data_IF_556856033123
#
_entry.id   IF_556856033123
#
_cell.length_a   1.000
_cell.length_b   1.000
_cell.length_c   1.000
_cell.angle_alpha   90.00
_cell.angle_beta   90.00
_cell.angle_gamma   90.00
#
_symmetry.space_group_name_H-M   'P 1'
#
loop_
_entity.id
_entity.type
_entity.pdbx_description
1 polymer ?
#
# COMPACT_ATOMS: atom_id res chain seq x y z
N UNK A 1 -4.70 -19.17 45.09
CA UNK A 1 -5.77 -17.86 44.47
C UNK A 1 -4.82 -17.12 43.64
N UNK A 2 -3.99 -16.65 43.72
CA UNK A 2 -3.42 -15.80 42.95
C UNK A 2 -2.77 -15.87 41.53
N UNK A 3 -2.38 -16.97 41.62
CA UNK A 3 -1.69 -18.03 40.17
C UNK A 3 -2.87 -18.19 39.05
N UNK A 4 -3.95 -18.58 39.87
CA UNK A 4 -5.04 -18.68 38.77
C UNK A 4 -5.64 -17.48 38.70
N UNK A 5 -5.62 -16.39 39.10
CA UNK A 5 -5.98 -14.41 38.56
C UNK A 5 -4.96 -14.35 38.17
N UNK A 6 -3.89 -14.31 38.36
CA UNK A 6 -3.17 -13.88 36.90
C UNK A 6 -3.01 -14.48 35.48
N UNK A 7 -3.40 -16.16 35.40
CA UNK A 7 -3.29 -16.89 34.54
C UNK A 7 -5.06 -16.60 34.05
N UNK A 8 -5.99 -16.03 34.33
CA UNK A 8 -7.35 -15.79 33.77
C UNK A 8 -6.80 -14.20 33.69
N UNK A 9 -6.10 -13.32 33.93
CA UNK A 9 -5.47 -11.76 32.92
C UNK A 9 -5.30 -12.00 32.09
N UNK A 10 -4.03 -13.33 32.43
CA UNK A 10 -3.28 -13.11 30.71
C UNK A 10 -4.11 -13.89 29.70
N UNK A 11 -4.77 -14.62 29.66
CA UNK A 11 -5.94 -15.22 28.88
C UNK A 11 -6.86 -14.17 28.38
N UNK A 12 -7.12 -13.34 29.76
CA UNK A 12 -8.52 -12.15 28.60
C UNK A 12 -7.37 -11.48 28.25
N UNK A 13 -6.66 -10.90 28.76
CA UNK A 13 -5.40 -9.95 27.63
C UNK A 13 -5.35 -10.39 26.68
N UNK A 14 -4.80 -11.99 26.48
CA UNK A 14 -4.41 -12.56 25.02
C UNK A 14 -5.73 -12.63 24.08
N UNK A 15 -6.56 -12.81 24.79
CA UNK A 15 -7.82 -12.53 23.64
C UNK A 15 -8.21 -11.01 23.45
N UNK A 16 -8.49 -10.28 24.28
CA UNK A 16 -8.58 -9.01 23.54
C UNK A 16 -7.49 -8.85 22.85
N UNK A 17 -6.39 -8.64 22.76
CA UNK A 17 -5.16 -8.44 22.31
C UNK A 17 -5.58 -9.54 20.67
N UNK A 18 -6.14 -10.42 20.61
CA UNK A 18 -6.24 -11.35 19.32
C UNK A 18 -7.38 -10.50 18.50
N UNK A 19 -8.25 -10.34 19.10
CA UNK A 19 -9.87 -10.37 18.95
C UNK A 19 -9.28 -8.63 18.29
N UNK A 20 -8.66 -7.55 19.15
CA UNK A 20 -8.32 -6.57 18.21
C UNK A 20 -7.42 -6.64 17.37
N UNK A 21 -6.40 -7.10 17.11
CA UNK A 21 -5.71 -7.75 15.54
C UNK A 21 -6.49 -7.97 14.72
N UNK A 22 -7.48 -8.89 14.82
CA UNK A 22 -8.50 -9.35 13.73
C UNK A 22 -9.11 -8.31 13.15
N UNK A 23 -9.43 -6.77 14.22
CA UNK A 23 -10.66 -5.85 13.78
C UNK A 23 -9.89 -5.10 12.86
N UNK A 24 -8.76 -5.07 13.51
CA UNK A 24 -7.93 -4.22 12.88
C UNK A 24 -7.01 -4.39 11.51
N UNK A 25 -7.33 -5.36 11.20
CA UNK A 25 -6.78 -6.31 9.90
C UNK A 25 -7.89 -6.26 8.72
N UNK A 26 -9.24 -6.19 9.74
CA UNK A 26 -10.38 -6.48 8.54
C UNK A 26 -10.77 -5.23 8.29
N UNK A 27 -9.90 -4.27 9.05
CA UNK A 27 -10.75 -2.77 8.55
C UNK A 27 -9.30 -1.66 7.21
N UNK A 28 -10.56 -1.31 6.52
CA UNK A 28 -9.51 -1.17 5.21
C UNK A 28 -10.27 1.18 5.19
N UNK A 29 -9.29 1.41 4.25
CA UNK A 29 -9.94 2.68 3.30
C UNK A 29 -10.72 2.16 2.76
N UNK A 30 -11.91 3.05 2.10
CA UNK A 30 -12.95 2.53 1.32
C UNK A 30 -12.39 2.89 0.31
N UNK A 31 -12.66 2.33 -1.45
CA UNK A 31 -11.89 2.26 -2.59
C UNK A 31 -12.00 3.82 -2.78
N UNK A 32 -12.85 4.47 -2.55
CA UNK A 32 -12.67 6.31 -3.52
C UNK A 32 -11.35 6.89 -2.84
N UNK A 33 -11.19 6.74 -1.32
CA UNK A 33 -10.00 7.10 -1.01
C UNK A 33 -8.37 6.59 -1.54
N UNK A 34 -8.78 5.54 -1.63
CA UNK A 34 -7.50 4.23 -2.19
C UNK A 34 -7.55 5.08 -3.22
N UNK A 35 -8.37 4.86 -4.23
CA UNK A 35 -8.13 5.74 -5.58
C UNK A 35 -7.47 7.18 -5.90
N UNK A 36 -8.53 7.93 -4.91
CA UNK A 36 -7.76 9.47 -4.97
C UNK A 36 -6.26 9.17 -4.47
N UNK A 37 -5.98 8.77 -3.73
CA UNK A 37 -4.69 8.49 -3.71
C UNK A 37 -4.03 7.81 -4.32
N UNK A 38 -3.67 6.36 -4.88
CA UNK A 38 -3.39 6.46 -6.35
C UNK A 38 -3.49 7.52 -7.05
N UNK A 39 -4.22 7.90 -7.60
CA UNK A 39 -4.48 9.32 -8.74
C UNK A 39 -3.11 9.95 -8.58
N UNK A 40 -3.60 10.84 -7.47
CA UNK A 40 -2.07 11.64 -6.47
C UNK A 40 -0.93 11.32 -6.97
N UNK A 41 -0.99 10.34 -6.40
CA UNK A 41 0.78 9.48 -6.73
C UNK A 41 0.97 9.49 -8.22
N UNK A 42 0.15 9.30 -9.25
CA UNK A 42 0.54 8.90 -10.76
C UNK A 42 0.33 10.10 -11.55
N UNK A 43 -0.17 11.51 -10.55
CA UNK A 43 -0.53 12.55 -11.03
C UNK A 43 1.56 13.60 -10.73
N UNK A 44 1.81 13.29 -9.76
CA UNK A 44 3.07 13.21 -9.28
C UNK A 44 4.20 12.52 -10.23
N UNK A 45 3.80 11.34 -10.65
CA UNK A 45 4.75 10.90 -11.72
C UNK A 45 4.81 11.46 -13.35
N UNK A 46 3.45 11.69 -13.55
CA UNK A 46 3.15 12.70 -14.82
C UNK A 46 4.03 13.94 -14.72
N UNK A 47 3.80 14.79 -13.82
CA UNK A 47 4.34 16.14 -13.30
C UNK A 47 6.06 15.93 -13.61
N UNK A 48 6.70 14.58 -13.00
CA UNK A 48 8.44 14.74 -12.93
C UNK A 48 8.65 14.12 -14.55
N UNK A 49 7.98 13.41 -15.35
CA UNK A 49 7.98 13.24 -16.48
C UNK A 49 7.60 14.31 -17.10
N UNK A 50 6.45 15.24 -17.52
CA UNK A 50 6.34 16.55 -17.96
C UNK A 50 7.85 17.24 -18.23
N UNK A 51 8.60 17.39 -16.61
CA UNK A 51 9.19 18.18 -16.32
C UNK A 51 10.99 17.53 -17.12
N UNK A 52 10.67 16.40 -17.02
CA UNK A 52 12.43 15.55 -17.37
C UNK A 52 12.87 14.94 -18.30
N UNK A 53 11.27 15.33 -19.02
CA UNK A 53 10.90 14.28 -20.30
C UNK A 53 11.05 12.56 -20.64
N UNK A 54 11.30 12.32 -19.19
CA UNK A 54 11.25 10.77 -18.90
C UNK A 54 10.29 10.32 -17.36
N UNK A 55 10.32 8.93 -17.45
CA UNK A 55 9.79 8.63 -15.53
C UNK A 55 11.12 8.29 -15.60
N UNK A 56 10.52 8.39 -13.49
CA UNK A 56 11.86 8.28 -12.69
C UNK A 56 12.18 7.01 -13.01
N UNK A 57 13.61 6.55 -12.66
CA UNK A 57 14.35 5.40 -12.59
C UNK A 57 13.81 4.26 -11.34
N UNK A 58 13.61 5.53 -10.53
CA UNK A 58 12.88 4.61 -8.89
C UNK A 58 12.00 5.63 -8.34
N UNK A 59 11.16 5.19 -7.73
CA UNK A 59 10.20 5.82 -6.81
C UNK A 59 10.38 7.16 -6.22
N UNK A 60 11.92 6.92 -6.23
CA UNK A 60 12.77 7.79 -4.87
C UNK A 60 13.14 9.28 -5.76
N UNK A 61 13.31 9.07 -7.00
CA UNK A 61 13.58 10.11 -7.60
C UNK A 61 11.96 10.77 -7.98
N UNK A 62 10.96 10.47 -7.84
CA UNK A 62 10.16 11.27 -7.79
C UNK A 62 9.97 12.41 -6.01
N UNK A 63 10.06 11.53 -5.23
CA UNK A 63 10.54 12.80 -3.76
C UNK A 63 11.62 13.30 -4.23
N UNK A 64 12.40 13.07 -4.27
CA UNK A 64 13.51 14.10 -4.85
C UNK A 64 13.36 15.24 -5.42
N UNK A 65 12.72 15.00 -6.54
CA UNK A 65 12.28 16.11 -7.21
C UNK A 65 11.12 16.81 -6.52
N UNK A 66 10.21 16.97 -5.79
CA UNK A 66 9.35 17.33 -5.48
C UNK A 66 8.42 17.61 -5.93
N UNK A 67 8.19 16.99 -7.01
CA UNK A 67 6.70 16.40 -7.20
C UNK A 67 5.98 15.35 -6.63
N UNK A 68 6.83 15.05 -5.91
CA UNK A 68 5.68 14.68 -4.54
C UNK A 68 6.38 14.57 -2.69
N UNK A 69 5.96 14.99 -2.51
CA UNK A 69 6.49 14.72 -0.82
C UNK A 69 7.10 13.69 -0.25
N UNK A 70 5.76 13.10 0.17
CA UNK A 70 5.72 11.60 0.37
C UNK A 70 4.48 10.47 0.03
N UNK A 71 4.95 9.51 -0.30
CA UNK A 71 3.89 8.71 -0.52
C UNK A 71 2.86 8.49 0.62
N UNK A 72 1.45 8.76 0.04
CA UNK A 72 0.72 8.36 1.20
C UNK A 72 0.04 7.10 1.90
N UNK A 73 0.19 7.31 3.09
CA UNK A 73 -0.41 5.51 3.80
C UNK A 73 -1.14 5.31 2.85
N UNK A 74 -1.06 3.87 3.37
CA UNK A 74 -2.46 2.72 2.16
C UNK A 74 -2.62 1.82 3.61
N UNK A 75 -4.22 1.83 3.75
CA UNK A 75 -4.30 0.51 4.30
C UNK A 75 -5.61 0.01 3.88
N UNK A 76 -5.47 -1.16 3.26
CA UNK A 76 -6.60 -2.17 2.78
C UNK A 76 -6.77 -3.34 3.70
N UNK A 77 -8.14 -3.75 3.81
CA UNK A 77 -8.71 -4.56 4.53
C UNK A 77 -7.56 -5.79 4.25
N UNK A 78 -6.89 -6.72 5.09
CA UNK A 78 -6.06 -7.73 5.45
C UNK A 78 -4.59 -7.58 5.44
N UNK A 79 -4.51 -6.19 5.40
CA UNK A 79 -3.02 -5.71 5.49
C UNK A 79 -2.73 -4.79 6.56
N UNK A 80 -1.41 -4.96 6.97
CA UNK A 80 -1.05 -3.41 7.72
C UNK A 80 -1.28 -2.08 6.97
N UNK A 81 -0.72 -1.09 7.59
CA UNK A 81 -1.07 0.80 7.08
C UNK A 81 0.60 0.59 6.58
N UNK A 82 0.67 0.88 5.06
CA UNK A 82 2.07 1.14 4.65
C UNK A 82 2.19 2.45 3.60
N UNK A 83 3.25 2.94 3.70
CA UNK A 83 3.28 4.04 2.62
C UNK A 83 4.48 3.97 1.92
N UNK A 84 5.16 2.75 2.04
CA UNK A 84 6.43 2.46 1.15
C UNK A 84 5.46 2.23 -0.07
N UNK A 85 6.57 2.44 -1.37
CA UNK A 85 6.78 1.98 -2.46
C UNK A 85 7.92 1.34 -3.07
N UNK A 86 7.69 0.03 -3.49
CA UNK A 86 8.59 -0.99 -3.80
C UNK A 86 9.02 -0.87 -5.45
N UNK A 87 10.47 -0.70 -5.79
CA UNK A 87 10.50 -0.36 -6.80
C UNK A 87 10.51 -1.72 -7.35
N UNK A 88 9.50 -2.48 -8.84
CA UNK A 88 9.67 -3.55 -9.26
C UNK A 88 10.29 -3.64 -10.63
N UNK A 89 10.84 -4.77 -11.06
CA UNK A 89 11.69 -4.75 -12.51
C UNK A 89 10.22 -4.87 -13.84
N UNK A 90 9.04 -5.41 -13.06
CA UNK A 90 7.85 -5.64 -13.87
C UNK A 90 6.56 -5.54 -13.21
N UNK A 91 5.38 -5.45 -13.70
CA UNK A 91 4.27 -5.99 -12.77
C UNK A 91 4.24 -7.12 -12.09
N UNK A 92 3.94 -7.09 -11.14
CA UNK A 92 3.77 -8.24 -10.14
C UNK A 92 3.12 -8.24 -8.80
N UNK A 93 2.11 -9.15 -9.14
CA UNK A 93 1.49 -8.86 -7.43
C UNK A 93 2.21 -9.57 -6.43
N UNK A 94 2.35 -9.39 -5.67
CA UNK A 94 3.06 -10.39 -4.64
C UNK A 94 2.56 -9.78 -3.45
N UNK A 95 1.30 -9.69 -3.39
CA UNK A 95 0.28 -9.27 -2.01
C UNK A 95 1.06 -8.08 -0.57
N UNK A 96 1.46 -7.39 -1.05
CA UNK A 96 2.02 -6.41 -0.01
C UNK A 96 1.33 -5.45 0.71
N UNK A 97 0.20 -5.34 0.19
CA UNK A 97 -0.90 -4.54 0.75
C UNK A 97 -0.16 -3.06 0.03
N UNK A 98 0.81 -2.94 -0.02
CA UNK A 98 0.78 -1.19 -0.40
C UNK A 98 1.45 -0.85 -2.08
N UNK A 99 2.36 0.26 -2.68
CA UNK A 99 2.50 0.67 -3.39
C UNK A 99 3.20 -0.01 -4.35
N UNK A 100 3.27 0.10 -5.82
CA UNK A 100 4.54 -0.94 -6.65
C UNK A 100 4.69 0.00 -7.35
N UNK A 101 5.90 0.52 -8.04
CA UNK A 101 6.37 1.52 -9.43
C UNK A 101 7.42 0.42 -9.96
N UNK A 102 6.82 0.37 -11.67
CA UNK A 102 7.84 -0.99 -12.04
C UNK A 102 8.82 0.23 -13.01
N UNK A 103 10.18 0.27 -12.25
CA UNK A 103 11.32 0.98 -12.11
C UNK A 103 12.24 0.18 -13.36
N UNK A 104 12.65 -0.84 -14.18
CA UNK A 104 13.13 -1.39 -14.95
C UNK A 104 12.30 -1.16 -16.20
N UNK A 105 13.57 -0.17 -16.92
CA UNK A 105 13.31 1.06 -18.59
C UNK A 105 13.01 -0.03 -19.49
N UNK A 106 13.20 -1.58 -19.57
CA UNK A 106 13.33 -2.72 -20.13
C UNK A 106 11.74 -2.99 -20.57
N UNK A 107 10.88 -3.30 -19.39
CA UNK A 107 9.79 -3.40 -19.60
C UNK A 107 8.81 -2.23 -20.02
N UNK A 108 7.62 -3.35 -20.60
CA UNK A 108 6.70 -2.62 -21.60
C UNK A 108 5.82 -1.41 -20.57
N UNK A 109 6.03 -2.06 -18.81
CA UNK A 109 5.27 -1.32 -18.07
C UNK A 109 5.86 -0.30 -17.34
N UNK A 110 7.05 -0.05 -18.25
CA UNK A 110 8.28 1.17 -17.35
C UNK A 110 7.33 2.62 -17.13
N UNK A 111 7.33 3.16 -15.88
CA UNK A 111 6.83 4.05 -15.08
C UNK A 111 5.05 3.46 -14.77
N UNK A 112 4.59 2.77 -14.47
CA UNK A 112 3.31 2.37 -13.58
C UNK A 112 3.84 1.89 -12.26
N UNK A 113 2.72 2.75 -11.82
CA UNK A 113 2.35 2.28 -10.30
C UNK A 113 1.34 1.81 -10.18
N UNK A 114 1.17 0.84 -9.36
CA UNK A 114 -0.19 0.06 -8.83
C UNK A 114 -0.38 -0.38 -7.57
N UNK A 115 -1.27 -1.00 -7.29
CA UNK A 115 -1.27 -1.24 -5.89
C UNK A 115 -1.42 -2.45 -5.52
N UNK A 116 -0.32 -3.12 -4.98
CA UNK A 116 0.34 -4.63 -4.78
C UNK A 116 -0.60 -5.33 -3.94
N UNK A 117 -1.84 -5.48 -4.43
CA UNK A 117 -2.76 -6.49 -3.55
C UNK A 117 -3.38 -7.18 -4.89
N UNK A 118 -3.86 -8.89 -4.19
CA UNK A 118 -4.63 -9.44 -4.87
C UNK A 118 -5.88 -9.99 -3.93
N UNK A 119 -6.38 -8.98 -3.29
CA UNK A 119 -7.63 -9.18 -2.58
C UNK A 119 -8.58 -7.98 -3.63
N UNK A 120 -9.78 -7.67 -3.07
CA UNK A 120 -11.06 -7.09 -3.89
C UNK A 120 -11.71 -6.00 -3.17
N UNK A 121 -11.67 -5.02 -3.72
CA UNK A 121 -12.62 -4.24 -3.02
C UNK A 121 -14.00 -4.39 -2.46
N UNK A 122 -14.45 -3.13 -2.25
CA UNK A 122 -15.86 -3.28 -1.69
C UNK A 122 -16.62 -3.88 -3.09
N UNK A 123 -16.55 -3.84 -4.07
CA UNK A 123 -17.38 -4.06 -5.65
C UNK A 123 -16.95 -5.31 -6.39
N UNK A 124 -15.96 -6.02 -5.64
CA UNK A 124 -15.60 -7.27 -6.30
C UNK A 124 -14.72 -7.19 -7.58
N UNK A 125 -13.88 -5.79 -7.00
CA UNK A 125 -12.79 -5.71 -8.47
C UNK A 125 -11.28 -5.86 -7.70
N UNK A 126 -10.80 -5.93 -8.18
CA UNK A 126 -8.56 -6.01 -7.82
C UNK A 126 -8.55 -5.19 -7.47
N UNK A 127 -7.90 -4.95 -6.06
CA UNK A 127 -6.95 -3.64 -5.91
C UNK A 127 -5.40 -3.16 -6.95
N UNK A 128 -5.58 -4.48 -7.78
CA UNK A 128 -4.42 -4.23 -8.68
C UNK A 128 -5.05 -3.94 -10.23
N UNK A 129 -6.37 -4.07 -10.12
CA UNK A 129 -6.59 -3.35 -11.51
C UNK A 129 -6.69 -1.77 -11.49
N UNK A 130 -7.01 -0.88 -10.44
CA UNK A 130 -7.03 0.15 -10.66
C UNK A 130 -5.83 1.04 -10.64
#
# INVERSE_FOLDING_TARGET
MKRRIIMIILAAAALAGAGWGIFHLRRGMGAAEVVRKLSGIRLALELYRQEHKKYPASFGETLRAGTLEAAPDLKLPGHFKNSQVRDTPSLAITDSGGWAYVSDRSSPDFGLLYIDCSHRDEKSRFWSEF
#
